data_IF_203552877396
#
_entry.id   IF_203552877396
#
_cell.length_a   1.000
_cell.length_b   1.000
_cell.length_c   1.000
_cell.angle_alpha   90.00
_cell.angle_beta   90.00
_cell.angle_gamma   90.00
#
_symmetry.space_group_name_H-M   'P 1'
#
loop_
_entity.id
_entity.type
_entity.pdbx_description
1 polymer ?
#
# COMPACT_ATOMS: atom_id res chain seq x y z
N UNK A 1 3.71 59.76 -6.36
CA UNK A 1 2.62 58.31 -5.25
C UNK A 1 2.59 57.52 -6.14
N UNK A 2 4.39 56.54 -6.37
CA UNK A 2 4.39 55.83 -6.79
C UNK A 2 3.86 54.42 -6.00
N UNK A 3 2.73 53.72 -6.78
CA UNK A 3 2.05 52.33 -6.62
C UNK A 3 3.20 51.25 -6.88
N UNK A 4 4.13 50.87 -5.86
CA UNK A 4 5.16 49.85 -5.85
C UNK A 4 4.37 48.45 -6.49
N UNK A 5 4.11 48.14 -8.02
CA UNK A 5 3.42 46.75 -7.95
C UNK A 5 3.78 45.55 -7.26
N UNK A 6 3.85 44.67 -6.18
CA UNK A 6 4.08 43.62 -5.63
C UNK A 6 4.41 42.47 -6.71
N UNK A 7 5.72 41.45 -6.75
CA UNK A 7 5.46 40.48 -7.73
C UNK A 7 4.79 39.55 -7.98
N UNK A 8 4.27 39.38 -9.03
CA UNK A 8 3.76 38.00 -9.10
C UNK A 8 4.05 36.88 -8.75
N UNK A 9 5.09 36.84 -8.27
CA UNK A 9 5.65 35.26 -7.21
C UNK A 9 4.48 35.03 -6.26
N UNK A 10 4.34 36.45 -5.32
CA UNK A 10 4.17 36.52 -4.37
C UNK A 10 2.47 36.08 -3.82
N UNK A 11 1.35 36.63 -4.97
CA UNK A 11 0.52 36.44 -4.94
C UNK A 11 0.01 35.18 -5.43
N UNK A 12 1.05 34.47 -6.35
CA UNK A 12 0.52 32.82 -6.59
C UNK A 12 0.78 31.66 -5.24
N UNK A 13 2.37 31.93 -4.99
CA UNK A 13 1.87 31.55 -3.45
C UNK A 13 0.86 31.83 -2.78
N UNK A 14 0.90 32.70 -1.92
CA UNK A 14 -0.72 33.25 -1.27
C UNK A 14 -2.07 32.73 -1.85
N UNK A 15 -2.06 32.55 -3.47
CA UNK A 15 -3.09 31.86 -3.71
C UNK A 15 -3.38 30.24 -3.94
N UNK A 16 -2.22 30.04 -3.89
CA UNK A 16 -1.81 28.38 -3.67
C UNK A 16 -2.09 27.76 -2.42
N UNK A 17 -1.64 28.84 -1.09
CA UNK A 17 -1.89 27.97 -0.24
C UNK A 17 -3.12 28.58 0.18
N UNK A 18 -4.13 29.18 -0.19
CA UNK A 18 -5.31 29.65 0.19
C UNK A 18 -6.13 28.13 -0.45
N UNK A 19 -5.78 28.14 -1.99
CA UNK A 19 -6.59 26.62 -2.35
C UNK A 19 -6.32 25.18 -1.64
N UNK A 20 -4.92 25.31 -1.05
CA UNK A 20 -4.43 24.49 -0.73
C UNK A 20 -4.91 23.91 0.67
N UNK A 21 -5.73 24.97 1.36
CA UNK A 21 -6.63 24.70 2.61
C UNK A 21 -8.50 24.60 2.28
N UNK A 22 -8.85 24.73 0.75
CA UNK A 22 -10.24 24.94 0.71
C UNK A 22 -10.23 23.22 0.10
N UNK A 23 -8.95 22.72 -0.27
CA UNK A 23 -8.88 21.69 -1.23
C UNK A 23 -9.53 22.05 -2.77
N UNK A 24 -9.48 21.07 -3.83
CA UNK A 24 -9.87 20.86 -5.07
C UNK A 24 -10.59 20.26 -5.23
N UNK A 25 -11.84 19.97 -5.34
CA UNK A 25 -12.56 19.00 -6.06
C UNK A 25 -12.16 17.95 -6.89
N UNK A 26 -11.81 18.91 -8.08
CA UNK A 26 -11.69 18.39 -9.53
C UNK A 26 -9.80 17.42 -9.06
N UNK A 27 -9.35 17.71 -7.78
CA UNK A 27 -8.01 17.20 -7.72
C UNK A 27 -8.19 15.59 -7.45
N UNK A 28 -7.21 15.01 -7.90
CA UNK A 28 -7.22 13.34 -7.63
C UNK A 28 -7.25 12.54 -6.18
N UNK A 29 -6.50 13.74 -4.75
CA UNK A 29 -6.45 14.15 -3.97
C UNK A 29 -8.05 13.80 -3.27
N UNK A 30 -8.33 14.81 -3.02
CA UNK A 30 -9.80 15.08 -2.93
C UNK A 30 -11.03 14.11 -3.27
N UNK A 31 -11.28 13.35 -5.14
CA UNK A 31 -11.71 12.73 -4.82
C UNK A 31 -11.71 11.54 -4.04
N UNK A 32 -10.59 11.12 -3.80
CA UNK A 32 -10.10 9.87 -3.16
C UNK A 32 -10.34 9.86 -1.66
N UNK A 33 -10.19 10.81 -1.74
CA UNK A 33 -10.97 11.40 -0.02
C UNK A 33 -12.41 11.17 0.36
N UNK A 34 -13.15 11.72 -0.52
CA UNK A 34 -14.35 11.80 -0.68
C UNK A 34 -14.90 10.58 -0.80
N UNK A 35 -14.54 9.63 -1.61
CA UNK A 35 -14.77 7.96 -1.75
C UNK A 35 -14.67 7.36 -1.09
N UNK A 36 -13.61 7.55 -0.06
CA UNK A 36 -13.56 6.94 0.99
C UNK A 36 -14.61 7.67 2.16
N UNK A 37 -15.00 8.58 2.48
CA UNK A 37 -15.73 8.98 3.41
C UNK A 37 -17.23 10.10 2.78
N UNK A 38 -17.59 8.97 2.45
CA UNK A 38 -19.01 9.41 1.08
C UNK A 38 -19.99 9.85 2.19
N UNK A 39 -20.50 9.18 3.21
CA UNK A 39 -21.72 9.67 3.83
C UNK A 39 -21.07 11.33 5.15
N UNK A 40 -19.72 11.32 5.16
CA UNK A 40 -19.07 12.56 6.03
C UNK A 40 -19.33 13.44 4.68
N UNK A 41 -18.39 13.00 3.59
CA UNK A 41 -18.31 14.17 2.71
C UNK A 41 -19.82 14.89 2.33
N UNK A 42 -20.78 13.96 1.93
CA UNK A 42 -22.04 14.69 1.53
C UNK A 42 -22.56 14.99 2.68
N UNK A 43 -22.40 15.14 4.13
CA UNK A 43 -22.59 15.56 5.06
C UNK A 43 -22.54 17.28 4.97
N UNK A 44 -24.03 18.04 5.55
CA UNK A 44 -24.20 19.19 5.37
C UNK A 44 -22.91 20.35 6.28
N UNK A 45 -22.33 19.52 7.07
CA UNK A 45 -21.28 20.48 7.83
C UNK A 45 -19.82 20.01 7.12
N UNK A 46 -20.09 19.36 6.50
CA UNK A 46 -18.52 19.10 5.71
C UNK A 46 -17.56 20.38 4.91
N UNK A 47 -18.53 21.47 4.34
CA UNK A 47 -17.99 22.46 4.31
C UNK A 47 -17.19 22.67 5.36
N UNK A 48 -17.60 22.63 6.79
CA UNK A 48 -16.85 23.21 7.88
C UNK A 48 -15.91 22.93 8.50
N UNK A 49 -15.79 21.10 8.37
CA UNK A 49 -15.04 20.46 8.65
C UNK A 49 -13.85 20.49 7.80
N UNK A 50 -13.94 20.33 6.71
CA UNK A 50 -13.28 19.68 5.27
C UNK A 50 -11.60 21.19 5.47
N UNK A 51 -11.63 22.25 5.65
CA UNK A 51 -10.52 22.68 6.00
C UNK A 51 -9.98 22.58 7.05
N UNK A 52 -9.85 22.34 8.38
CA UNK A 52 -9.80 21.70 9.36
C UNK A 52 -8.82 20.18 9.23
N UNK A 53 -9.96 19.24 8.76
CA UNK A 53 -9.22 17.89 8.66
C UNK A 53 -8.10 17.67 7.41
N UNK A 54 -8.43 18.65 6.53
CA UNK A 54 -7.55 18.43 5.37
C UNK A 54 -5.50 19.49 5.95
N UNK A 55 -6.48 20.20 6.73
CA UNK A 55 -4.70 20.61 8.01
C UNK A 55 -4.17 19.88 8.46
N UNK A 56 -4.62 19.14 8.99
CA UNK A 56 -4.29 17.98 9.97
C UNK A 56 -4.25 16.65 9.60
N UNK A 57 -4.40 16.21 8.43
CA UNK A 57 -4.07 15.51 7.28
C UNK A 57 -2.70 15.49 6.29
N UNK A 58 -2.26 16.14 6.50
CA UNK A 58 -1.09 16.57 5.41
C UNK A 58 -1.69 16.86 4.24
N UNK A 59 -2.52 17.45 3.83
CA UNK A 59 -3.51 17.70 2.64
C UNK A 59 -2.57 18.08 1.24
N UNK A 60 -2.36 19.61 1.53
CA UNK A 60 -1.27 19.94 0.83
C UNK A 60 0.07 19.15 0.42
N UNK A 61 0.43 18.15 1.25
CA UNK A 61 1.89 17.62 0.99
C UNK A 61 1.51 16.35 0.30
N UNK A 62 0.17 15.75 0.25
CA UNK A 62 -0.65 14.86 -0.26
C UNK A 62 -0.51 15.45 -1.63
N UNK A 63 -1.32 16.99 -1.94
CA UNK A 63 -1.69 17.29 -3.36
C UNK A 63 -0.10 17.45 -4.02
N UNK A 64 0.66 17.86 -3.41
CA UNK A 64 2.26 18.06 -4.23
C UNK A 64 2.97 16.88 -4.19
N UNK A 65 2.67 15.69 -3.89
CA UNK A 65 3.60 14.59 -3.90
C UNK A 65 2.42 14.10 -4.93
N UNK A 66 1.33 13.79 -5.03
CA UNK A 66 0.50 13.46 -6.34
C UNK A 66 0.77 13.67 -7.79
N UNK A 67 0.82 15.43 -7.60
CA UNK A 67 1.26 16.48 -8.71
C UNK A 67 2.50 16.17 -8.99
N UNK A 68 3.51 15.48 -8.43
CA UNK A 68 5.07 15.56 -8.78
C UNK A 68 5.07 13.92 -9.21
N UNK A 69 4.76 12.90 -9.07
CA UNK A 69 3.98 11.47 -9.48
C UNK A 69 3.36 11.62 -10.26
N UNK A 70 2.85 12.50 -10.76
CA UNK A 70 1.94 12.16 -11.81
C UNK A 70 2.54 11.79 -13.24
N UNK A 71 3.51 12.72 -13.64
CA UNK A 71 4.07 12.00 -15.02
C UNK A 71 5.22 11.28 -15.10
N UNK A 72 5.70 10.54 -13.45
CA UNK A 72 6.90 9.48 -13.71
C UNK A 72 5.99 8.21 -14.34
N UNK A 73 7.20 7.14 -14.89
CA UNK A 73 7.03 5.88 -14.72
C UNK A 73 6.74 5.14 -13.36
N UNK A 74 6.22 4.51 -13.48
CA UNK A 74 5.82 3.33 -12.08
C UNK A 74 7.30 3.36 -11.56
N UNK A 75 8.30 3.04 -11.67
CA UNK A 75 10.06 3.15 -11.06
C UNK A 75 10.03 4.36 -10.62
N UNK A 76 10.00 4.84 -11.59
CA UNK A 76 10.84 6.50 -11.15
C UNK A 76 9.52 7.19 -9.92
N UNK A 77 8.65 7.12 -9.94
CA UNK A 77 7.59 7.41 -8.96
C UNK A 77 7.82 6.00 -7.55
N UNK A 78 7.78 5.01 -7.65
CA UNK A 78 8.56 4.31 -5.95
C UNK A 78 9.45 5.18 -6.18
N UNK A 79 10.45 4.97 -6.70
CA UNK A 79 12.10 5.98 -6.29
C UNK A 79 11.48 7.18 -5.46
N UNK A 80 10.58 8.37 -5.93
CA UNK A 80 10.50 9.31 -5.80
C UNK A 80 9.64 8.87 -4.27
N UNK A 81 8.82 8.08 -4.02
CA UNK A 81 7.98 7.50 -2.40
C UNK A 81 9.47 7.27 -1.93
N UNK A 82 9.85 6.39 -2.31
CA UNK A 82 11.39 6.05 -1.64
C UNK A 82 12.00 6.89 -0.94
N UNK A 83 12.50 7.89 -1.71
CA UNK A 83 13.27 9.29 -1.02
C UNK A 83 12.44 10.08 -0.38
N UNK A 84 11.20 10.06 -1.16
CA UNK A 84 10.28 11.31 -0.28
C UNK A 84 10.48 10.60 1.11
N UNK A 85 9.57 9.30 1.74
CA UNK A 85 9.50 8.59 2.98
C UNK A 85 11.25 8.02 3.79
N UNK A 86 11.88 8.21 3.29
CA UNK A 86 13.68 7.77 3.41
C UNK A 86 13.08 6.99 4.57
N UNK A 87 12.79 5.40 4.40
CA UNK A 87 12.43 4.70 5.45
C UNK A 87 13.52 4.04 6.16
N UNK A 88 13.68 3.99 7.39
CA UNK A 88 14.87 2.98 8.10
C UNK A 88 14.13 1.20 7.98
N UNK A 89 14.43 0.97 6.56
CA UNK A 89 14.56 -0.51 6.33
C UNK A 89 15.22 -1.77 7.12
N UNK A 90 15.22 -2.27 7.79
CA UNK A 90 15.97 -3.52 8.11
C UNK A 90 15.69 -5.07 7.52
N UNK A 91 16.18 -5.60 6.68
CA UNK A 91 15.89 -7.21 6.69
C UNK A 91 16.70 -8.21 7.50
N UNK A 92 16.30 -9.11 8.04
CA UNK A 92 16.37 -10.21 8.78
C UNK A 92 16.23 -11.59 7.48
N UNK A 93 16.68 -12.57 7.24
CA UNK A 93 16.70 -13.65 6.23
C UNK A 93 16.47 -13.22 4.40
N UNK A 94 17.32 -12.30 4.66
CA UNK A 94 17.25 -11.73 3.29
C UNK A 94 18.16 -13.08 2.08
N UNK A 95 18.90 -13.75 3.03
CA UNK A 95 19.32 -14.73 1.80
C UNK A 95 18.35 -15.92 1.46
N UNK A 96 16.96 -15.84 2.31
CA UNK A 96 15.92 -17.08 2.12
C UNK A 96 15.10 -16.50 0.31
N UNK A 97 15.48 -15.14 0.40
CA UNK A 97 14.88 -14.59 -1.55
C UNK A 97 15.67 -15.15 -2.60
N UNK A 98 14.74 -16.02 -3.23
CA UNK A 98 15.39 -16.48 -4.28
C UNK A 98 15.75 -15.44 -5.51
N UNK A 99 17.04 -15.99 -5.75
CA UNK A 99 17.84 -14.92 -6.50
C UNK A 99 17.74 -15.25 -8.01
N UNK A 100 16.33 -16.06 -8.45
CA UNK A 100 16.29 -16.70 -10.05
C UNK A 100 14.76 -16.93 -9.68
N UNK A 101 14.04 -16.42 -10.86
CA UNK A 101 12.54 -17.07 -10.81
C UNK A 101 11.82 -16.60 -10.49
N UNK A 102 10.32 -17.13 -10.92
CA UNK A 102 9.07 -16.40 -10.36
C UNK A 102 9.19 -16.65 -8.77
N UNK A 103 8.73 -16.09 -8.13
CA UNK A 103 7.67 -16.34 -6.41
C UNK A 103 6.66 -15.61 -6.29
N UNK A 104 6.17 -15.71 -5.61
CA UNK A 104 4.53 -14.64 -4.51
C UNK A 104 6.01 -14.60 -3.20
N UNK A 105 6.21 -13.09 -3.29
CA UNK A 105 6.54 -12.57 -1.51
C UNK A 105 5.20 -12.22 -1.00
N UNK A 106 4.96 -12.65 -0.01
CA UNK A 106 3.44 -12.48 0.52
C UNK A 106 4.15 -12.20 1.99
N UNK A 107 3.92 -10.62 2.00
CA UNK A 107 4.03 -10.00 3.08
C UNK A 107 3.08 -9.64 4.16
N UNK A 108 2.93 -9.59 5.76
CA UNK A 108 1.79 -8.64 6.33
C UNK A 108 1.53 -7.70 5.71
N UNK A 109 0.46 -6.64 6.05
CA UNK A 109 0.23 -5.33 5.75
C UNK A 109 0.01 -4.29 6.88
N UNK A 110 0.74 -4.60 7.88
CA UNK A 110 1.01 -3.36 9.13
C UNK A 110 0.41 -2.16 8.99
N UNK A 111 0.77 -1.21 7.96
CA UNK A 111 0.76 0.27 7.02
C UNK A 111 0.07 0.19 6.61
N UNK A 112 -0.23 -0.45 5.40
CA UNK A 112 -0.81 0.31 4.22
C UNK A 112 0.04 0.23 3.18
N UNK A 113 -0.45 1.80 2.55
CA UNK A 113 0.86 1.74 1.50
C UNK A 113 2.38 2.13 1.40
N UNK A 114 2.79 2.46 3.09
CA UNK A 114 3.99 2.38 3.31
C UNK A 114 4.99 1.30 3.19
N UNK A 115 3.77 0.03 3.28
CA UNK A 115 4.94 -1.44 3.40
C UNK A 115 5.36 -1.88 2.04
N UNK A 116 4.24 -1.29 1.17
CA UNK A 116 4.27 -1.23 -0.54
C UNK A 116 5.94 -1.04 -0.52
N UNK A 117 6.44 0.44 -0.29
CA UNK A 117 7.63 1.15 -0.40
C UNK A 117 8.63 0.52 0.23
N UNK A 118 8.37 0.10 1.47
CA UNK A 118 9.24 -0.82 2.30
C UNK A 118 9.81 -2.18 1.30
N UNK A 119 8.68 -2.37 1.14
CA UNK A 119 8.63 -3.94 0.25
C UNK A 119 9.53 -3.60 -1.32
N UNK A 120 9.23 -2.53 -1.46
CA UNK A 120 10.24 -2.07 -2.86
C UNK A 120 11.37 -1.52 -2.61
N UNK A 121 11.96 -1.27 -1.55
CA UNK A 121 12.81 -0.85 -0.84
C UNK A 121 14.38 -1.80 -0.80
N UNK A 122 13.31 -2.70 -0.13
CA UNK A 122 14.23 -4.42 -0.16
C UNK A 122 14.54 -5.25 -1.63
N UNK A 123 13.24 -4.85 -2.13
CA UNK A 123 14.02 -5.94 -3.83
C UNK A 123 14.35 -5.27 -4.26
N UNK A 124 14.45 -3.49 -4.70
CA UNK A 124 14.70 -2.66 -6.21
C UNK A 124 16.25 -3.22 -6.42
N UNK A 125 16.79 -3.44 -5.73
CA UNK A 125 18.67 -4.12 -5.50
C UNK A 125 18.56 -5.44 -6.35
N UNK A 126 17.90 -5.99 -5.00
CA UNK A 126 18.24 -7.70 -5.67
C UNK A 126 16.95 -8.86 -6.55
N UNK A 127 15.71 -7.86 -6.51
CA UNK A 127 15.05 -8.73 -7.51
C UNK A 127 14.05 -7.12 -8.18
N UNK A 128 14.48 -6.16 -9.13
CA UNK A 128 13.84 -5.04 -9.87
C UNK A 128 12.65 -5.51 -10.48
N UNK A 129 12.92 -7.21 -11.05
CA UNK A 129 11.83 -7.89 -11.57
C UNK A 129 10.42 -7.62 -11.05
N UNK A 130 9.85 -6.90 -10.23
CA UNK A 130 8.81 -7.17 -9.57
C UNK A 130 7.67 -7.16 -9.96
N UNK A 131 6.33 -7.15 -9.60
CA UNK A 131 4.87 -6.49 -9.74
C UNK A 131 4.31 -6.68 -8.42
N UNK A 132 3.62 -5.69 -8.01
CA UNK A 132 2.84 -6.09 -6.68
C UNK A 132 1.24 -5.56 -7.18
N UNK A 133 0.78 -6.27 -6.34
CA UNK A 133 -0.62 -5.92 -6.15
C UNK A 133 -1.05 -5.00 -5.18
N UNK A 134 -1.86 -3.69 -5.72
CA UNK A 134 -2.25 -3.19 -5.08
C UNK A 134 -3.59 -2.00 -5.73
N UNK A 135 -4.08 -1.05 -4.88
CA UNK A 135 -5.42 -1.32 -5.13
C UNK A 135 -5.50 0.29 -6.27
N UNK A 136 -6.62 -0.23 -7.61
CA UNK A 136 -6.19 0.88 -8.73
C UNK A 136 -6.45 2.16 -8.66
N UNK A 137 -6.85 2.61 -7.83
CA UNK A 137 -6.95 3.93 -7.36
C UNK A 137 -5.22 4.53 -7.36
N UNK A 138 -4.48 3.95 -6.86
CA UNK A 138 -3.14 4.10 -7.24
C UNK A 138 -2.60 4.63 -8.89
N UNK A 139 -3.40 4.21 -9.79
CA UNK A 139 -3.26 4.28 -10.91
C UNK A 139 -3.89 5.26 -11.55
N UNK A 140 -4.70 6.24 -10.61
CA UNK A 140 -5.51 7.19 -10.82
C UNK A 140 -4.50 8.65 -10.63
N UNK A 141 -3.72 8.28 -9.39
CA UNK A 141 -3.02 9.17 -8.89
C UNK A 141 -1.50 9.24 -10.15
N UNK A 142 -1.19 8.05 -10.14
CA UNK A 142 0.16 7.80 -11.15
C UNK A 142 0.00 7.24 -12.34
N UNK A 143 -0.35 7.36 -13.34
CA UNK A 143 -0.79 6.35 -14.52
C UNK A 143 0.47 5.49 -14.75
N UNK A 144 1.20 5.83 -14.61
CA UNK A 144 3.05 5.18 -14.65
C UNK A 144 3.21 4.23 -13.78
N UNK A 145 2.07 3.56 -12.60
CA UNK A 145 2.54 3.00 -11.72
C UNK A 145 1.80 1.33 -12.23
N UNK A 146 1.20 1.57 -13.54
CA UNK A 146 1.21 0.34 -14.78
C UNK A 146 2.21 -0.56 -14.41
N UNK A 147 3.40 0.16 -14.80
CA UNK A 147 4.60 -0.64 -15.12
C UNK A 147 5.13 -1.82 -13.75
N UNK A 148 4.50 -1.44 -12.55
CA UNK A 148 4.53 -2.55 -11.37
C UNK A 148 3.42 -3.06 -10.87
N UNK A 149 2.06 -2.02 -11.09
CA UNK A 149 1.38 -2.52 -10.15
C UNK A 149 0.53 -3.01 -11.17
N UNK A 150 -0.31 -4.76 -10.55
CA UNK A 150 -1.25 -5.23 -10.68
C UNK A 150 -1.73 -4.46 -10.58
N UNK A 151 -3.01 -3.69 -10.77
CA UNK A 151 -4.83 -2.90 -10.69
C UNK A 151 -5.33 -4.35 -9.42
N UNK A 152 -6.18 -4.09 -8.43
CA UNK A 152 -7.09 -4.58 -7.84
C UNK A 152 -8.03 -3.86 -7.50
N UNK A 153 -9.68 -3.97 -8.00
CA UNK A 153 -10.06 -3.22 -7.16
C UNK A 153 -11.34 -3.65 -6.26
N UNK A 154 -10.90 -3.19 -4.74
CA UNK A 154 -11.48 -3.73 -3.33
C UNK A 154 -12.94 -2.89 -3.59
N UNK A 155 -13.80 -2.17 -4.02
CA UNK A 155 -15.14 -1.44 -4.40
C UNK A 155 -15.53 -2.75 -4.60
N UNK A 156 -16.65 -3.75 -4.29
CA UNK A 156 -17.72 -4.23 -4.44
C UNK A 156 -18.62 -3.93 -5.90
N UNK A 157 -19.27 -2.48 -5.76
CA UNK A 157 -20.06 -2.12 -6.71
C UNK A 157 -19.32 -1.73 -8.10
N UNK A 158 -17.82 -1.65 -8.07
CA UNK A 158 -16.86 -0.79 -9.04
C UNK A 158 -16.03 -2.10 -9.48
N UNK A 159 -16.37 -3.40 -8.82
CA UNK A 159 -15.99 -4.16 -10.23
C UNK A 159 -16.46 -4.43 -11.17
N UNK A 160 -15.75 -4.47 -12.45
CA UNK A 160 -16.13 -4.87 -14.04
C UNK A 160 -15.53 -5.98 -14.45
N UNK A 161 -15.84 -6.75 -15.12
CA UNK A 161 -15.27 -7.73 -15.99
C UNK A 161 -14.22 -7.49 -17.28
N UNK A 162 -14.20 -5.83 -17.46
CA UNK A 162 -13.07 -5.28 -17.72
C UNK A 162 -12.11 -5.41 -17.12
N UNK A 163 -12.11 -4.67 -16.14
CA UNK A 163 -11.08 -4.52 -14.80
C UNK A 163 -11.06 -5.68 -14.04
N UNK A 164 -12.02 -6.84 -13.87
CA UNK A 164 -11.20 -8.43 -13.78
C UNK A 164 -10.50 -8.79 -14.54
N UNK A 165 -10.45 -8.70 -16.01
CA UNK A 165 -9.65 -9.11 -17.03
C UNK A 165 -8.31 -8.57 -17.33
N UNK A 166 -8.58 -7.22 -17.17
CA UNK A 166 -7.34 -6.42 -16.86
C UNK A 166 -6.33 -6.67 -15.74
N UNK A 167 -6.47 -7.18 -14.79
CA UNK A 167 -6.11 -8.04 -13.35
C UNK A 167 -5.36 -9.09 -13.69
N UNK A 168 -6.20 -10.15 -14.38
CA UNK A 168 -5.62 -11.22 -14.82
C UNK A 168 -5.27 -11.35 -15.73
N UNK A 169 -4.87 -10.50 -16.51
CA UNK A 169 -4.10 -10.57 -17.93
C UNK A 169 -2.77 -10.33 -17.19
N UNK A 170 -2.48 -8.90 -16.19
CA UNK A 170 -1.03 -8.46 -16.03
C UNK A 170 -0.85 -9.58 -14.68
N UNK A 171 -1.31 -10.14 -14.35
CA UNK A 171 -1.28 -11.56 -13.34
C UNK A 171 -0.74 -12.55 -14.16
N UNK A 172 -0.82 -12.79 -15.35
CA UNK A 172 -0.47 -13.77 -15.85
C UNK A 172 0.79 -13.16 -16.68
N UNK A 173 1.13 -12.24 -17.36
CA UNK A 173 2.21 -11.33 -17.62
C UNK A 173 3.32 -11.37 -16.61
N UNK A 174 3.28 -10.96 -15.42
CA UNK A 174 4.13 -11.19 -14.16
C UNK A 174 4.71 -12.65 -14.02
N UNK A 175 3.77 -13.47 -13.87
CA UNK A 175 4.15 -15.15 -13.77
C UNK A 175 4.98 -15.55 -14.92
N UNK A 176 4.57 -15.65 -16.36
CA UNK A 176 4.97 -15.96 -17.52
C UNK A 176 5.87 -15.11 -17.42
N UNK A 177 6.51 -13.80 -17.03
CA UNK A 177 8.23 -13.26 -17.18
C UNK A 177 8.84 -13.50 -16.12
N UNK A 178 8.51 -14.47 -15.25
CA UNK A 178 9.15 -15.17 -13.41
C UNK A 178 9.27 -14.25 -12.47
N UNK A 179 8.75 -13.21 -12.59
CA UNK A 179 8.43 -11.34 -11.99
C UNK A 179 8.43 -11.95 -10.14
N UNK A 180 8.73 -11.44 -9.85
CA UNK A 180 8.38 -11.33 -8.50
C UNK A 180 7.31 -10.57 -8.33
N UNK A 181 6.36 -11.87 -7.62
CA UNK A 181 4.73 -11.14 -7.14
C UNK A 181 4.52 -10.86 -5.62
N UNK A 182 4.48 -9.39 -5.54
CA UNK A 182 3.97 -8.65 -4.32
C UNK A 182 2.79 -9.21 -4.20
N UNK A 183 2.35 -9.67 -3.18
CA UNK A 183 0.48 -9.72 -2.62
C UNK A 183 0.80 -10.13 -1.43
N UNK A 184 -0.16 -8.72 -0.90
CA UNK A 184 -0.41 -8.04 0.65
C UNK A 184 -1.48 -9.50 0.66
N UNK A 185 -1.63 -11.27 1.27
CA UNK A 185 -2.69 -11.58 1.34
C UNK A 185 -3.93 -11.42 1.96
N UNK A 186 -3.55 -10.25 3.47
CA UNK A 186 -4.73 -9.83 3.81
C UNK A 186 -6.08 -9.20 3.05
N UNK A 187 -5.35 -8.62 1.99
CA UNK A 187 -5.85 -7.00 1.46
C UNK A 187 -6.77 -5.83 2.17
N UNK A 188 -6.07 -5.90 3.09
CA UNK A 188 -6.54 -4.83 4.11
C UNK A 188 -5.24 -4.47 5.45
N UNK A 189 -5.38 -3.03 5.62
CA UNK A 189 -3.97 -3.08 6.62
C UNK A 189 -4.61 -3.64 8.20
N UNK A 190 -3.79 -3.91 8.79
CA UNK A 190 -3.82 -4.40 10.06
C UNK A 190 -4.54 -3.43 11.06
N UNK A 191 -5.17 -4.23 12.06
CA UNK A 191 -6.10 -3.46 12.78
C UNK A 191 -6.08 -3.71 14.57
N UNK A 192 -6.07 -3.04 15.81
CA UNK A 192 -5.89 -3.32 16.81
C UNK A 192 -6.93 -3.91 17.58
N UNK A 193 -6.89 -5.06 18.08
CA UNK A 193 -7.72 -6.21 18.41
C UNK A 193 -6.93 -6.34 19.67
N UNK A 194 -7.48 -6.79 21.20
CA UNK A 194 -7.58 -7.06 22.51
C UNK A 194 -5.91 -6.55 22.92
N UNK A 195 -5.81 -5.37 22.71
CA UNK A 195 -4.34 -4.72 22.94
C UNK A 195 -3.12 -4.99 22.16
N UNK A 196 -3.41 -5.48 20.51
CA UNK A 196 -2.35 -6.16 19.93
C UNK A 196 -2.66 -5.69 18.47
N UNK A 197 -1.78 -5.91 17.46
CA UNK A 197 -1.92 -5.31 16.52
C UNK A 197 -2.40 -6.64 15.67
N UNK A 198 -3.25 -6.95 15.26
CA UNK A 198 -3.94 -8.10 14.45
C UNK A 198 -4.44 -7.93 13.14
N UNK A 199 -3.55 -8.97 11.96
CA UNK A 199 -3.46 -8.97 10.94
C UNK A 199 -5.09 -9.39 10.96
N UNK A 200 -5.99 -8.79 9.22
CA UNK A 200 -6.71 -9.32 8.82
C UNK A 200 -6.57 -11.25 8.34
N UNK A 201 -7.79 -11.98 8.18
CA UNK A 201 -7.40 -12.92 7.73
C UNK A 201 -6.79 -13.01 6.54
N UNK A 202 -6.12 -13.75 5.85
CA UNK A 202 -5.38 -14.22 4.72
C UNK A 202 -6.86 -14.37 3.64
N UNK A 203 -6.41 -13.84 2.44
CA UNK A 203 -7.07 -14.56 1.17
C UNK A 203 -6.83 -15.66 0.67
N UNK A 204 -7.70 -16.56 0.57
CA UNK A 204 -7.29 -17.81 -0.56
C UNK A 204 -6.64 -17.58 -1.75
N UNK A 205 -6.17 -16.43 -2.55
CA UNK A 205 -5.74 -16.20 -3.44
C UNK A 205 -4.39 -16.23 -3.65
N UNK A 206 -3.61 -16.08 -2.44
CA UNK A 206 -2.37 -16.57 -2.22
C UNK A 206 -1.80 -17.57 -2.52
N UNK A 207 -2.83 -19.25 -1.91
CA UNK A 207 -2.39 -20.32 -2.57
C UNK A 207 -2.91 -20.69 -4.01
N UNK A 208 -4.16 -20.23 -4.00
CA UNK A 208 -4.45 -20.21 -5.41
C UNK A 208 -3.73 -20.02 -6.77
N UNK A 209 -3.34 -18.73 -6.44
CA UNK A 209 -2.29 -18.55 -7.32
C UNK A 209 -0.45 -19.32 -7.06
N UNK A 210 -0.31 -19.56 -6.25
CA UNK A 210 1.01 -19.89 -6.34
C UNK A 210 0.47 -21.55 -6.70
N UNK A 211 -0.32 -22.25 -6.69
CA UNK A 211 -0.41 -24.01 -7.46
C UNK A 211 -0.84 -23.66 -8.41
N UNK A 212 -1.60 -22.56 -9.07
CA UNK A 212 -1.74 -21.90 -10.62
C UNK A 212 -0.35 -21.88 -11.06
N UNK A 213 0.21 -21.65 -10.66
CA UNK A 213 1.81 -20.63 -11.42
C UNK A 213 2.64 -21.90 -11.09
N UNK A 214 2.61 -22.78 -10.27
CA UNK A 214 3.38 -23.48 -9.98
C UNK A 214 4.53 -22.75 -9.11
N UNK A 215 4.75 -21.52 -8.54
CA UNK A 215 5.66 -21.10 -8.15
C UNK A 215 5.88 -20.94 -6.41
N UNK A 216 7.03 -20.65 -5.58
CA UNK A 216 6.62 -21.10 -4.07
C UNK A 216 6.38 -19.50 -3.42
N UNK A 217 5.94 -19.65 -2.16
CA UNK A 217 5.71 -18.80 -1.86
C UNK A 217 6.63 -18.54 -0.61
N UNK A 218 6.82 -16.91 -0.44
CA UNK A 218 7.95 -16.69 0.58
C UNK A 218 7.51 -16.02 1.34
N UNK A 219 7.12 -16.25 2.16
CA UNK A 219 6.53 -15.15 3.80
C UNK A 219 7.11 -14.03 4.07
N UNK A 220 7.11 -13.31 4.14
CA UNK A 220 7.22 -11.59 5.22
C UNK A 220 6.50 -11.07 6.09
N UNK A 221 7.30 -11.26 7.58
CA UNK A 221 6.53 -10.86 8.30
C UNK A 221 7.01 -8.84 8.28
N UNK A 222 6.00 -7.93 8.40
CA UNK A 222 6.35 -6.43 8.65
C UNK A 222 6.41 -5.85 9.48
N UNK A 223 7.20 -5.69 10.60
CA UNK A 223 6.57 -5.23 11.57
C UNK A 223 7.31 -3.76 11.85
N UNK A 224 6.14 -2.63 11.90
CA UNK A 224 5.86 -1.32 11.74
C UNK A 224 4.04 -1.24 12.00
N UNK A 225 3.71 0.06 12.40
CA UNK A 225 2.37 0.42 13.06
C UNK A 225 2.20 1.62 12.19
N UNK A 226 0.85 2.09 12.24
CA UNK A 226 0.28 2.79 11.97
C UNK A 226 -0.08 4.75 13.04
N UNK A 227 -0.13 5.28 12.90
CA UNK A 227 -0.08 6.47 14.02
C UNK A 227 -1.25 5.76 14.74
N UNK A 228 -1.31 6.47 16.29
CA UNK A 228 -2.42 6.57 17.17
C UNK A 228 -3.48 7.09 16.89
N UNK A 229 -3.51 8.32 16.10
CA UNK A 229 -4.43 8.71 15.40
C UNK A 229 -5.49 7.51 14.84
N UNK A 230 -4.82 7.08 13.76
CA UNK A 230 -5.20 5.96 12.64
C UNK A 230 -6.14 5.24 13.56
N UNK A 231 -5.44 4.68 14.79
CA UNK A 231 -6.77 3.35 15.40
C UNK A 231 -7.21 4.09 16.31
N UNK A 232 -7.07 5.41 16.47
CA UNK A 232 -8.67 5.60 17.42
C UNK A 232 -9.79 6.16 16.52
N UNK A 233 -9.52 6.38 15.15
CA UNK A 233 -10.56 7.27 14.24
C UNK A 233 -10.92 5.51 13.99
N UNK A 234 -10.23 4.67 13.89
CA UNK A 234 -10.45 2.67 13.36
C UNK A 234 -11.94 2.59 14.24
N UNK A 235 -12.10 3.18 15.70
CA UNK A 235 -12.82 2.26 16.92
C UNK A 235 -14.50 3.12 16.27
N UNK A 236 -14.27 4.44 15.78
CA UNK A 236 -15.60 4.90 16.05
C UNK A 236 -15.86 5.42 14.30
N UNK A 237 -15.34 4.79 13.50
CA UNK A 237 -15.79 4.75 11.56
C UNK A 237 -14.41 4.29 10.82
N UNK A 238 -14.55 3.78 10.25
CA UNK A 238 -14.28 2.96 8.59
C UNK A 238 -13.83 4.22 7.48
N UNK A 239 -14.36 5.05 7.65
CA UNK A 239 -14.36 6.44 6.71
C UNK A 239 -13.18 7.00 6.92
N UNK A 240 -13.29 7.56 8.51
CA UNK A 240 -12.68 8.44 9.34
C UNK A 240 -11.22 7.88 9.43
N UNK A 241 -11.28 7.05 9.65
CA UNK A 241 -9.68 5.68 9.45
C UNK A 241 -9.60 6.12 7.83
N UNK A 242 -10.22 5.69 7.17
CA UNK A 242 -9.52 5.67 5.62
C UNK A 242 -8.85 7.11 5.13
N UNK A 243 -10.20 8.08 5.48
CA UNK A 243 -9.56 9.66 5.02
C UNK A 243 -8.47 9.67 5.48
N UNK A 244 -7.34 9.03 6.44
CA UNK A 244 -6.31 8.95 6.95
C UNK A 244 -5.46 8.58 6.14
N UNK A 245 -5.11 8.09 4.80
CA UNK A 245 -4.34 7.22 4.17
C UNK A 245 -3.03 7.85 4.02
N UNK A 246 -3.25 8.82 3.39
CA UNK A 246 -2.17 10.38 2.68
C UNK A 246 -1.61 10.61 3.98
N UNK A 247 -2.42 10.82 4.83
CA UNK A 247 -1.62 11.39 6.13
C UNK A 247 -0.63 10.04 6.88
N UNK A 248 -0.89 9.05 6.93
CA UNK A 248 -0.58 7.70 7.50
C UNK A 248 0.83 7.39 6.65
N UNK A 249 0.66 7.58 4.89
CA UNK A 249 1.64 7.32 4.32
C UNK A 249 2.63 8.45 4.85
N UNK A 250 2.48 9.68 4.38
CA UNK A 250 3.36 10.73 4.94
C UNK A 250 4.22 10.94 6.18
N UNK A 251 3.24 10.50 7.51
CA UNK A 251 3.84 10.22 8.71
C UNK A 251 5.10 9.46 8.88
N UNK A 252 5.19 8.39 7.91
CA UNK A 252 5.87 7.31 7.92
C UNK A 252 7.82 8.03 7.98
N UNK A 253 7.80 9.30 7.11
CA UNK A 253 8.97 9.55 7.00
C UNK A 253 10.00 9.32 8.07
N UNK A 254 11.16 8.86 7.76
CA UNK A 254 12.38 8.29 8.62
C UNK A 254 11.83 7.08 9.30
N UNK A 255 10.26 6.73 9.07
CA UNK A 255 10.27 5.49 10.27
C UNK A 255 10.45 4.33 9.87
N UNK A 256 10.79 3.40 11.18
CA UNK A 256 11.68 2.66 10.79
C UNK A 256 10.47 0.98 10.67
N UNK A 257 10.89 0.45 9.57
CA UNK A 257 10.36 -0.94 9.11
C UNK A 257 11.36 -2.20 9.51
N UNK A 258 10.67 -3.19 10.26
CA UNK A 258 11.64 -4.44 10.07
C UNK A 258 10.78 -5.53 8.99
N UNK A 259 11.41 -6.23 8.24
CA UNK A 259 10.99 -7.25 7.23
C UNK A 259 11.82 -8.52 7.76
N UNK A 260 11.22 -9.36 8.57
CA UNK A 260 11.79 -10.69 8.21
C UNK A 260 11.17 -11.75 7.25
N UNK A 261 12.12 -12.52 6.51
CA UNK A 261 11.81 -13.23 4.93
C UNK A 261 11.76 -14.76 6.02
N UNK A 262 10.98 -15.24 5.73
CA UNK A 262 10.75 -16.62 5.62
C UNK A 262 11.27 -17.56 4.25
N UNK A 263 11.70 -18.75 5.13
CA UNK A 263 11.91 -19.68 3.45
C UNK A 263 11.26 -20.07 2.28
N UNK A 264 11.24 -20.00 1.43
CA UNK A 264 10.41 -20.18 0.36
C UNK A 264 9.82 -21.32 0.78
N UNK A 265 8.40 -21.19 0.51
CA UNK A 265 7.42 -22.46 0.32
C UNK A 265 7.24 -23.23 -0.63
N UNK A 266 7.39 -24.36 -0.47
CA UNK A 266 7.18 -25.04 -2.39
C UNK A 266 5.39 -25.20 -2.73
N UNK A 267 5.30 -25.14 -3.80
CA UNK A 267 3.30 -25.28 -4.28
C UNK A 267 3.07 -25.90 -3.76
N UNK A 268 3.65 -27.46 -3.65
CA UNK A 268 3.58 -28.65 -3.09
C UNK A 268 3.17 -28.96 -1.70
N UNK A 269 3.80 -27.83 -0.76
CA UNK A 269 3.38 -28.17 0.65
C UNK A 269 1.69 -27.17 1.09
N UNK A 270 1.35 -26.48 -0.13
CA UNK A 270 0.31 -26.01 -0.05
C UNK A 270 -0.80 -26.66 -0.11
N UNK A 271 -0.92 -28.28 -0.47
CA UNK A 271 -2.03 -28.61 -0.40
C UNK A 271 -3.52 -28.66 0.30
N UNK A 272 -4.24 -29.02 0.21
CA UNK A 272 -5.91 -28.46 1.26
C UNK A 272 -6.77 -27.90 0.39
N UNK A 273 -7.49 -26.97 1.52
CA UNK A 273 -8.91 -26.47 0.79
C UNK A 273 -7.99 -25.26 1.04
N UNK A 274 -8.11 -24.04 -0.07
CA UNK A 274 -7.15 -23.08 -0.11
C UNK A 274 -7.49 -21.94 0.97
N UNK A 275 -8.01 -22.05 1.83
CA UNK A 275 -8.45 -21.33 3.14
C UNK A 275 -7.75 -21.51 4.15
N UNK A 276 -8.41 -23.07 4.45
CA UNK A 276 -7.03 -23.40 5.40
C UNK A 276 -5.24 -23.22 5.59
N UNK A 277 -5.10 -23.45 4.67
CA UNK A 277 -3.81 -23.03 3.96
C UNK A 277 -3.34 -21.81 3.95
N UNK A 278 -4.05 -20.73 3.42
CA UNK A 278 -3.89 -19.33 3.92
C UNK A 278 -3.68 -19.06 5.24
N UNK A 279 -5.01 -19.35 6.26
CA UNK A 279 -4.85 -19.43 7.24
C UNK A 279 -3.53 -19.63 8.49
N UNK A 280 -3.02 -21.47 8.03
CA UNK A 280 -1.87 -21.78 8.20
C UNK A 280 -0.42 -20.67 7.80
N UNK A 281 -0.44 -20.62 6.88
CA UNK A 281 0.55 -19.33 6.28
C UNK A 281 0.71 -17.84 6.63
N UNK A 282 -0.60 -17.65 7.21
CA UNK A 282 -0.91 -15.90 7.55
C UNK A 282 -0.13 -16.74 9.23
N UNK A 283 -0.22 -17.96 10.01
CA UNK A 283 -0.12 -17.52 11.48
C UNK A 283 1.41 -18.13 11.20
N UNK A 284 2.13 -18.42 9.82
CA UNK A 284 3.43 -18.83 10.17
C UNK A 284 3.90 -17.37 10.07
N UNK A 285 3.65 -16.76 9.18
CA UNK A 285 4.16 -15.67 9.03
C UNK A 285 4.24 -14.24 10.15
N UNK A 286 2.62 -14.56 10.78
CA UNK A 286 2.59 -13.53 12.16
C UNK A 286 3.36 -14.10 13.12
N UNK A 287 3.13 -15.39 13.28
CA UNK A 287 4.11 -15.93 14.84
C UNK A 287 5.16 -16.57 14.60
N UNK A 288 5.62 -17.09 13.95
CA UNK A 288 6.64 -18.09 13.54
C UNK A 288 7.78 -17.46 13.15
N UNK A 289 7.74 -16.62 12.34
CA UNK A 289 8.91 -15.72 11.57
C UNK A 289 8.70 -14.44 12.52
N UNK A 290 7.94 -14.18 13.88
CA UNK A 290 8.64 -13.12 15.06
C UNK A 290 9.44 -13.92 15.49
N UNK A 291 9.81 -14.64 15.55
CA UNK A 291 10.81 -15.11 16.56
C UNK A 291 12.38 -15.71 15.75
N UNK A 292 11.84 -16.51 14.78
CA UNK A 292 12.54 -17.37 14.00
C UNK A 292 12.62 -16.79 12.55
N UNK A 293 13.86 -16.26 11.91
CA UNK A 293 13.60 -15.80 10.30
C UNK A 293 13.64 -17.27 9.67
N UNK A 294 14.43 -18.49 10.46
CA UNK A 294 14.70 -20.09 9.56
C UNK A 294 13.55 -20.79 9.73
N UNK A 295 12.71 -20.73 10.25
CA UNK A 295 11.17 -21.11 11.03
C UNK A 295 10.59 -22.17 9.81
N UNK A 296 10.70 -22.88 9.74
CA UNK A 296 9.75 -23.99 8.80
C UNK A 296 8.39 -24.16 8.61
N UNK A 297 8.15 -24.18 7.53
CA UNK A 297 6.79 -24.05 7.49
C UNK A 297 6.01 -25.81 7.76
N UNK A 298 5.26 -25.85 8.70
CA UNK A 298 4.48 -26.88 8.82
C UNK A 298 2.84 -26.48 8.76
N UNK A 299 2.30 -27.85 8.22
CA UNK A 299 1.08 -27.93 8.32
C UNK A 299 0.03 -28.09 9.94
#
# INVERSE_FOLDING_TARGET
>A
MQFRMMPASLTSALVRDRMGMAGDPDHVVDQLIAERATHLSQGVFWPLLRPVIYRAFHYSQAVSMANDIAPLSGREAFDYLSTLLSLDVSVAGAENLPASGGFILAPSHPTGIADGIAVFDFLKTARPDMAIFANRDALRVAPGFRDLIIPVEWRQGEKTLSKSRDTLEMTARAFSGKKVVVLFPSGRIAFWNEGRLTERPWQSSVVALARRYRVPVVPARITARNSGLFYLLSRWSDELRDMTVFHELLNKRGGRFNITVGKPIAPDLLDGEPGDVAALLQRHTVERLADDPGAEFTR
#
